data_IF_098928580731
#
_entry.id   IF_098928580731
#
_cell.length_a   1.000
_cell.length_b   1.000
_cell.length_c   1.000
_cell.angle_alpha   90.00
_cell.angle_beta   90.00
_cell.angle_gamma   90.00
#
_symmetry.space_group_name_H-M   'P 1'
#
loop_
_entity.id
_entity.type
_entity.pdbx_description
1 polymer ?
#
# COMPACT_ATOMS: atom_id res chain seq x y z
N UNK A 1 -4.83 7.09 33.70
CA UNK A 1 -4.16 6.27 32.59
C UNK A 1 -5.31 5.82 31.46
N UNK A 2 -5.35 7.11 30.35
CA UNK A 2 -6.45 7.28 29.99
C UNK A 2 -6.38 5.70 28.80
N UNK A 3 -7.50 5.06 29.30
CA UNK A 3 -7.63 3.94 28.33
C UNK A 3 -8.27 3.86 26.99
N UNK A 4 -8.99 5.16 26.71
CA UNK A 4 -9.29 5.70 25.09
C UNK A 4 -7.60 5.69 24.34
N UNK A 5 -6.66 6.50 24.77
CA UNK A 5 -5.56 6.43 24.02
C UNK A 5 -5.22 5.09 23.79
N UNK A 6 -4.81 3.94 24.66
CA UNK A 6 -4.16 2.61 24.69
C UNK A 6 -5.33 2.04 23.59
N UNK A 7 -6.50 1.88 23.63
CA UNK A 7 -7.42 1.80 22.89
C UNK A 7 -6.85 1.89 21.27
N UNK A 8 -7.31 3.52 21.49
CA UNK A 8 -6.61 4.08 19.70
C UNK A 8 -5.23 3.52 19.57
N UNK A 9 -4.74 3.14 19.96
CA UNK A 9 -3.19 3.01 19.00
C UNK A 9 -3.04 1.60 19.12
N UNK A 10 -4.12 0.25 19.98
CA UNK A 10 -3.98 -0.96 19.74
C UNK A 10 -4.64 -1.15 18.09
N UNK A 11 -5.94 -0.30 17.91
CA UNK A 11 -6.40 -0.62 16.63
C UNK A 11 -5.73 0.20 15.41
N UNK A 12 -5.33 1.09 15.72
CA UNK A 12 -4.04 1.70 14.56
C UNK A 12 -3.20 0.30 14.27
N UNK A 13 -2.42 0.35 15.55
CA UNK A 13 -1.48 -1.39 15.01
C UNK A 13 -1.94 -2.44 14.57
N UNK A 14 -2.79 -2.91 15.44
CA UNK A 14 -3.36 -4.21 13.96
C UNK A 14 -3.93 -3.71 12.56
N UNK A 15 -4.27 -2.28 12.32
CA UNK A 15 -4.22 -2.16 10.70
C UNK A 15 -3.31 -2.14 10.20
N UNK A 16 -1.86 -1.87 10.68
CA UNK A 16 -0.43 -2.33 10.13
C UNK A 16 -0.69 -3.54 9.60
N UNK A 17 -1.06 -4.46 10.50
CA UNK A 17 -0.68 -5.95 10.34
C UNK A 17 -2.12 -6.48 9.59
N UNK A 18 -2.90 -5.69 9.32
CA UNK A 18 -4.05 -6.28 8.30
C UNK A 18 -3.83 -6.06 6.84
N UNK A 19 -2.64 -5.34 7.01
CA UNK A 19 -1.92 -4.63 5.24
C UNK A 19 -1.78 -6.34 4.88
N UNK A 20 -0.83 -6.71 5.05
CA UNK A 20 -0.05 -8.05 4.84
C UNK A 20 -0.63 -9.50 4.88
N UNK A 21 -1.80 -9.74 5.65
CA UNK A 21 -2.98 -10.37 5.58
C UNK A 21 -3.86 -10.62 4.69
N UNK A 22 -4.25 -9.20 4.49
CA UNK A 22 -5.47 -9.11 3.06
C UNK A 22 -4.88 -9.05 2.16
N UNK A 23 -3.06 -8.83 2.49
CA UNK A 23 -2.71 -9.23 0.48
C UNK A 23 -2.95 -10.66 0.44
N UNK A 24 -1.97 -11.17 1.40
CA UNK A 24 -1.75 -12.62 1.00
C UNK A 24 -3.06 -13.61 1.20
N UNK A 25 -3.90 -13.13 1.29
CA UNK A 25 -5.10 -13.84 1.24
C UNK A 25 -6.09 -13.31 0.22
N UNK A 26 -5.78 -12.05 -0.18
CA UNK A 26 -6.21 -11.95 -1.78
C UNK A 26 -5.60 -12.31 -3.05
N UNK A 27 -4.45 -13.11 -2.77
CA UNK A 27 -3.52 -13.88 -4.05
C UNK A 27 -3.94 -14.77 -3.51
N UNK A 28 -4.48 -15.81 -2.58
CA UNK A 28 -4.91 -16.71 -2.76
C UNK A 28 -6.74 -16.88 -3.01
N UNK A 29 -6.96 -15.74 -2.52
CA UNK A 29 -8.65 -16.01 -2.80
C UNK A 29 -9.12 -14.62 -3.37
N UNK A 30 -9.40 -14.28 -4.62
CA UNK A 30 -9.64 -13.08 -5.14
C UNK A 30 -11.14 -12.11 -4.31
N UNK A 31 -11.63 -12.98 -3.77
CA UNK A 31 -13.17 -12.21 -3.11
C UNK A 31 -12.56 -11.78 -1.77
N UNK A 32 -11.51 -12.60 -1.13
CA UNK A 32 -10.62 -11.85 -0.31
C UNK A 32 -9.95 -10.26 -0.42
N UNK A 33 -9.80 -10.18 -1.49
CA UNK A 33 -9.35 -8.95 -2.07
C UNK A 33 -10.85 -7.56 -1.54
N UNK A 34 -12.13 -8.13 -1.57
CA UNK A 34 -12.91 -7.21 -0.90
C UNK A 34 -12.82 -7.03 0.65
N UNK A 35 -12.22 -7.39 1.34
CA UNK A 35 -11.52 -6.62 2.43
C UNK A 35 -10.74 -5.73 2.83
N UNK A 36 -10.11 -5.08 1.31
CA UNK A 36 -9.38 -3.95 1.27
C UNK A 36 -10.49 -2.66 1.20
N UNK A 37 -11.65 -3.12 1.11
CA UNK A 37 -12.75 -1.88 0.68
C UNK A 37 -13.40 -1.27 2.31
N UNK A 38 -13.86 -2.94 2.77
CA UNK A 38 -14.11 -2.76 4.12
C UNK A 38 -13.12 -2.08 5.24
N UNK A 39 -12.08 -2.68 5.16
CA UNK A 39 -10.69 -1.95 5.95
C UNK A 39 -10.70 -0.64 5.38
N UNK A 40 -10.28 0.01 4.15
CA UNK A 40 -10.03 0.75 4.36
C UNK A 40 -10.86 2.03 4.47
N UNK A 41 -12.57 2.24 4.15
CA UNK A 41 -13.71 2.55 5.06
C UNK A 41 -13.27 3.08 6.40
N UNK A 42 -13.18 1.53 6.96
CA UNK A 42 -12.84 2.06 8.63
C UNK A 42 -11.77 2.73 9.04
N UNK A 43 -10.61 2.49 8.34
CA UNK A 43 -9.09 3.48 7.55
C UNK A 43 -9.74 5.07 8.11
N UNK A 44 -10.40 5.29 7.10
CA UNK A 44 -10.95 6.42 6.43
C UNK A 44 -11.74 7.28 7.55
N UNK A 45 -12.47 5.88 8.01
CA UNK A 45 -13.69 6.88 9.07
C UNK A 45 -12.69 7.07 10.60
N UNK A 46 -11.83 6.58 10.71
CA UNK A 46 -10.72 6.58 11.95
C UNK A 46 -9.58 7.83 11.65
N UNK A 47 -9.66 8.01 10.33
CA UNK A 47 -8.62 9.34 10.46
C UNK A 47 -9.17 10.94 10.43
N UNK A 48 -10.89 10.05 9.90
CA UNK A 48 -11.50 11.47 10.18
C UNK A 48 -11.75 11.91 11.65
N UNK A 49 -12.11 10.99 13.05
CA UNK A 49 -12.33 11.39 13.76
C UNK A 49 -11.39 11.23 14.99
N UNK A 50 -9.95 10.89 14.89
CA UNK A 50 -9.08 10.97 15.86
C UNK A 50 -8.14 12.61 15.66
N UNK A 51 -8.22 13.04 16.45
CA UNK A 51 -7.73 14.23 17.08
C UNK A 51 -6.58 14.18 17.27
N UNK A 52 -5.92 12.99 17.88
CA UNK A 52 -4.13 13.15 18.40
C UNK A 52 -3.58 13.25 16.92
N UNK A 53 -2.81 14.27 16.76
CA UNK A 53 -2.10 14.15 15.38
C UNK A 53 -0.77 13.27 14.99
N UNK A 54 -0.42 12.41 16.05
CA UNK A 54 0.56 11.53 16.11
C UNK A 54 -0.18 10.08 15.65
N UNK A 55 -1.43 9.60 16.08
CA UNK A 55 -2.22 8.89 15.68
C UNK A 55 -2.87 8.83 14.29
N UNK A 56 -3.29 10.42 13.83
CA UNK A 56 -3.92 10.90 12.63
C UNK A 56 -2.67 10.79 11.38
N UNK A 57 -1.79 11.05 11.80
CA UNK A 57 -0.57 10.61 10.98
C UNK A 57 0.16 9.14 10.71
N UNK A 58 -0.60 8.51 11.44
CA UNK A 58 -0.25 6.85 11.65
C UNK A 58 -1.28 6.16 10.31
N UNK A 59 -2.28 6.82 10.75
CA UNK A 59 -3.27 6.54 9.53
C UNK A 59 -3.81 6.97 8.11
N UNK A 60 -3.36 8.01 8.44
CA UNK A 60 -2.29 8.68 6.61
C UNK A 60 -1.35 8.13 6.01
N UNK A 61 -0.74 7.85 6.76
CA UNK A 61 0.63 6.64 6.69
C UNK A 61 0.22 5.71 5.60
N UNK A 62 -0.84 4.60 6.49
CA UNK A 62 -1.83 3.77 6.21
C UNK A 62 -2.03 3.57 4.85
N UNK A 63 -3.22 4.84 4.61
CA UNK A 63 -3.93 5.70 3.05
C UNK A 63 -3.05 5.61 1.94
N UNK A 64 -1.68 6.47 2.39
CA UNK A 64 -1.12 6.67 1.45
C UNK A 64 0.12 5.72 1.05
N UNK A 65 0.21 4.44 1.91
CA UNK A 65 0.85 3.39 1.34
C UNK A 65 -0.46 2.54 0.21
N UNK A 66 -1.54 2.51 0.94
CA UNK A 66 -2.33 1.79 0.19
C UNK A 66 -3.00 2.39 -1.19
N UNK A 67 -2.42 3.52 -1.29
CA UNK A 67 -2.63 4.63 -2.71
C UNK A 67 -1.80 4.36 -3.69
N UNK A 68 -0.54 4.78 -3.30
CA UNK A 68 0.64 3.86 -4.02
C UNK A 68 0.74 2.63 -4.51
N UNK A 69 0.13 1.70 -3.68
CA UNK A 69 -0.32 -0.02 -3.96
C UNK A 69 -0.89 -0.16 -5.35
N UNK A 70 -2.01 0.44 -5.23
CA UNK A 70 -3.13 0.77 -6.10
C UNK A 70 -2.56 1.75 -7.28
N UNK A 71 -2.48 2.94 -7.35
CA UNK A 71 -1.62 3.70 -8.53
C UNK A 71 -0.41 3.42 -9.16
N UNK A 72 0.28 2.59 -8.42
CA UNK A 72 1.30 1.43 -9.50
C UNK A 72 0.68 -0.08 -9.87
N UNK A 73 -0.48 -0.56 -9.52
CA UNK A 73 -1.34 -1.71 -9.71
C UNK A 73 -1.61 -1.04 -11.44
N UNK A 74 -2.13 0.00 -10.94
CA UNK A 74 -3.20 0.48 -12.21
C UNK A 74 -2.34 1.02 -13.47
N UNK A 75 -0.63 1.27 -13.17
CA UNK A 75 -0.14 1.44 -14.09
C UNK A 75 -0.04 0.26 -14.51
N UNK A 76 0.63 -0.38 -13.97
CA UNK A 76 1.16 -1.75 -14.25
C UNK A 76 0.08 -2.50 -15.45
N UNK A 77 -1.48 -2.52 -15.20
CA UNK A 77 -1.66 -2.57 -15.98
C UNK A 77 -2.51 -1.82 -17.19
N UNK A 78 -2.17 -0.66 -16.73
CA UNK A 78 -2.06 -0.15 -18.53
C UNK A 78 -1.03 -0.09 -19.41
N UNK A 79 0.38 -0.21 -18.61
CA UNK A 79 1.46 -0.97 -19.59
C UNK A 79 1.59 -1.90 -20.20
N UNK A 80 0.70 -3.32 -19.59
CA UNK A 80 0.15 -4.95 -20.04
C UNK A 80 -0.94 -4.30 -21.15
N UNK A 81 -1.80 -3.26 -20.82
CA UNK A 81 -2.67 -2.93 -21.76
C UNK A 81 -2.38 -2.64 -23.42
N UNK A 82 -1.38 -1.02 -23.00
CA UNK A 82 -0.30 -1.14 -23.93
C UNK A 82 0.54 -1.64 -24.62
N UNK A 83 1.24 -2.71 -24.10
CA UNK A 83 1.80 -3.87 -24.59
C UNK A 83 1.11 -4.85 -25.54
N UNK A 84 -0.44 -5.14 -25.05
CA UNK A 84 -1.43 -6.05 -25.74
C UNK A 84 -1.77 -5.55 -27.31
N UNK A 85 -1.51 -4.08 -27.38
CA UNK A 85 -1.66 -3.43 -28.56
C UNK A 85 -0.88 -3.90 -29.52
N UNK A 86 0.42 -4.62 -29.34
CA UNK A 86 1.45 -4.33 -30.55
C UNK A 86 1.67 -6.03 -30.70
N UNK A 87 0.55 -6.79 -29.69
CA UNK A 87 0.88 -8.34 -29.48
C UNK A 87 0.01 -8.70 -31.40
N UNK A 88 0.69 -7.93 -32.53
CA UNK A 88 0.43 -8.23 -33.73
C UNK A 88 1.13 -8.87 -34.67
N UNK A 89 1.71 -10.55 -34.91
CA UNK A 89 2.60 -10.67 -35.65
C UNK A 89 3.99 -10.66 -35.28
N UNK A 90 4.77 -11.83 -35.52
CA UNK A 90 5.81 -11.91 -35.19
C UNK A 90 7.49 -11.65 -35.71
N UNK A 91 8.55 -11.80 -34.86
CA UNK A 91 9.90 -10.93 -35.10
C UNK A 91 9.92 -10.86 -36.36
N UNK A 92 10.13 -11.19 -37.50
CA UNK A 92 10.63 -11.39 -38.54
C UNK A 92 9.78 -11.15 -39.82
N UNK A 93 8.64 -10.40 -39.06
CA UNK A 93 7.77 -9.50 -40.37
C UNK A 93 8.27 -7.98 -40.51
N UNK A 94 7.98 -7.20 -41.70
CA UNK A 94 8.52 -5.86 -42.25
C UNK A 94 8.47 -4.86 -41.54
N UNK A 95 7.66 -5.11 -40.45
CA UNK A 95 7.86 -4.11 -39.32
C UNK A 95 7.30 -4.52 -38.01
N UNK A 96 7.56 -6.07 -37.85
CA UNK A 96 7.21 -6.90 -36.44
C UNK A 96 8.66 -7.03 -35.59
N UNK A 97 9.72 -6.08 -35.66
CA UNK A 97 10.68 -5.82 -34.72
C UNK A 97 10.55 -4.85 -34.21
N UNK A 98 9.96 -3.84 -34.84
CA UNK A 98 9.42 -2.64 -33.72
C UNK A 98 8.38 -2.99 -32.74
N UNK A 99 7.56 -3.70 -33.21
CA UNK A 99 6.24 -4.17 -32.35
C UNK A 99 6.47 -5.27 -31.86
N UNK A 100 7.47 -6.19 -31.50
CA UNK A 100 7.89 -6.57 -30.86
C UNK A 100 9.16 -6.12 -29.60
N UNK A 101 9.73 -4.86 -30.04
CA UNK A 101 10.40 -4.07 -28.82
C UNK A 101 9.47 -3.31 -27.91
N UNK A 102 8.33 -2.88 -28.32
CA UNK A 102 7.11 -2.27 -27.68
C UNK A 102 6.35 -3.27 -26.92
N UNK A 103 6.07 -4.27 -27.43
CA UNK A 103 5.66 -5.33 -26.73
C UNK A 103 6.38 -5.57 -25.67
N UNK A 104 7.93 -5.63 -25.57
CA UNK A 104 8.86 -6.04 -24.84
C UNK A 104 8.93 -5.12 -23.52
N UNK A 105 9.24 -4.17 -23.90
CA UNK A 105 9.44 -2.67 -23.34
C UNK A 105 8.16 -2.06 -22.58
N UNK A 106 7.00 -3.01 -22.91
CA UNK A 106 6.27 -2.31 -22.06
C UNK A 106 5.69 -3.57 -21.11
N UNK A 107 5.93 -4.77 -21.65
CA UNK A 107 5.61 -5.76 -21.06
C UNK A 107 6.96 -5.65 -19.46
N UNK A 108 7.92 -5.85 -19.68
CA UNK A 108 8.90 -6.01 -18.54
C UNK A 108 8.66 -4.34 -17.52
N UNK A 109 7.97 -3.15 -18.03
CA UNK A 109 7.52 -1.94 -17.57
C UNK A 109 6.29 -2.25 -16.64
N UNK A 110 5.34 -3.29 -17.45
CA UNK A 110 4.20 -3.71 -16.18
C UNK A 110 4.92 -4.85 -15.00
N UNK A 111 6.20 -5.55 -15.74
CA UNK A 111 6.73 -6.33 -14.44
C UNK A 111 7.05 -6.18 -13.34
N UNK A 112 8.08 -5.18 -13.76
CA UNK A 112 8.85 -3.70 -12.93
C UNK A 112 7.60 -3.15 -11.70
N UNK A 113 6.67 -2.52 -12.20
CA UNK A 113 6.06 -1.63 -11.93
C UNK A 113 4.77 -2.74 -10.75
N UNK A 114 4.39 -3.85 -11.04
CA UNK A 114 3.90 -5.35 -10.28
C UNK A 114 5.13 -5.02 -9.18
N UNK A 115 6.53 -5.62 -9.04
CA UNK A 115 7.18 -5.78 -8.22
C UNK A 115 6.92 -4.31 -7.04
N UNK A 116 7.82 -3.26 -7.66
CA UNK A 116 7.66 -2.05 -6.86
C UNK A 116 6.10 -1.81 -5.83
N UNK A 117 5.13 -2.54 -6.69
CA UNK A 117 4.07 -2.23 -6.27
C UNK A 117 3.91 -3.11 -4.63
N UNK A 118 4.48 -4.30 -5.04
CA UNK A 118 4.57 -4.77 -3.72
C UNK A 118 5.59 -4.53 -2.64
N UNK A 119 6.59 -3.82 -2.99
CA UNK A 119 8.12 -3.88 -1.92
C UNK A 119 7.62 -2.33 -1.34
N UNK A 120 7.59 -1.37 -2.15
CA UNK A 120 7.57 0.22 -1.71
C UNK A 120 6.34 0.61 -0.64
N UNK A 121 5.41 -0.09 -1.01
CA UNK A 121 4.09 -0.16 -0.12
C UNK A 121 4.34 -0.20 1.25
N UNK A 122 4.50 -1.93 1.19
CA UNK A 122 5.37 -2.48 2.49
C UNK A 122 6.47 -1.76 3.30
N UNK A 123 7.62 -1.23 2.58
CA UNK A 123 8.16 -0.78 3.09
C UNK A 123 8.11 0.72 4.04
N UNK A 124 6.92 1.74 3.34
CA UNK A 124 6.45 2.73 4.07
C UNK A 124 5.71 2.08 4.80
N UNK A 125 4.71 1.17 5.15
CA UNK A 125 4.59 0.72 6.30
C UNK A 125 5.03 0.85 6.93
N UNK A 126 6.15 -0.27 6.84
CA UNK A 126 7.12 -0.90 7.68
C UNK A 126 7.85 0.73 8.88
N UNK A 127 8.43 1.49 8.01
CA UNK A 127 8.59 2.49 8.02
C UNK A 127 7.97 3.75 9.00
N UNK A 128 6.73 3.65 8.41
CA UNK A 128 5.47 4.17 8.53
C UNK A 128 4.94 3.97 10.57
N UNK A 129 5.36 2.50 10.45
CA UNK A 129 4.83 2.18 12.34
C UNK A 129 5.77 2.12 13.00
N UNK A 130 7.26 2.45 12.63
CA UNK A 130 8.49 2.36 13.32
C UNK A 130 8.53 3.81 13.89
N UNK A 131 7.95 4.78 13.00
CA UNK A 131 8.05 6.31 13.18
C UNK A 131 6.93 6.45 14.61
N UNK A 132 5.87 5.51 14.18
CA UNK A 132 4.78 5.82 14.92
C UNK A 132 4.78 5.33 16.21
N UNK A 133 5.57 4.42 16.52
CA UNK A 133 6.34 3.65 18.01
C UNK A 133 7.29 4.54 18.39
N UNK A 134 7.50 5.11 17.88
CA UNK A 134 8.88 5.66 18.57
C UNK A 134 8.32 7.54 19.35
N UNK A 135 7.76 7.74 18.48
CA UNK A 135 6.80 9.17 18.51
C UNK A 135 5.65 8.67 19.74
N UNK A 136 5.61 7.78 20.21
CA UNK A 136 4.63 7.42 20.93
C UNK A 136 4.98 7.05 22.46
N UNK A 137 6.55 6.81 22.52
CA UNK A 137 7.26 5.87 23.18
C UNK A 137 8.13 7.50 24.23
N UNK A 138 8.23 8.70 22.81
CA UNK A 138 8.52 9.87 23.57
C UNK A 138 7.31 10.54 24.31
N UNK A 139 6.42 10.57 23.44
CA UNK A 139 5.28 11.30 24.40
C UNK A 139 5.53 10.50 25.37
N UNK A 140 5.02 9.38 25.97
CA UNK A 140 5.33 8.85 27.05
C UNK A 140 6.43 9.23 28.56
N UNK A 141 7.59 9.19 28.32
CA UNK A 141 8.76 9.49 28.42
C UNK A 141 8.65 10.79 28.77
N UNK A 142 8.26 11.95 28.22
CA UNK A 142 8.10 13.60 28.82
C UNK A 142 7.15 13.53 29.63
N UNK A 143 6.19 13.24 29.89
CA UNK A 143 5.03 12.20 30.69
C UNK A 143 5.29 12.50 31.92
N UNK A 144 6.32 11.00 32.03
CA UNK A 144 6.62 10.65 33.11
C UNK A 144 7.90 11.01 34.14
N UNK A 145 8.83 12.12 33.24
CA UNK A 145 9.62 12.87 34.03
C UNK A 145 9.16 14.16 34.79
N UNK A 146 8.40 14.51 34.11
CA UNK A 146 6.88 15.56 34.61
C UNK A 146 6.05 15.51 36.26
N UNK A 147 6.50 14.29 36.41
CA UNK A 147 5.74 13.88 37.89
C UNK A 147 6.78 13.91 38.86
#
# INVERSE_FOLDING_TARGET
MDLSRHSQLTQLRYSYFAVPVIYILGVLWLPAATLWLGWLAWVGVNWYRIQSPVLKQGYWVILQSFGLHLALNLAAVASAWGASIFNRGGLFSGGGGDDFLYLLGLGLLALVLLIISMIWPLIKLVKGYQALMNSYADTKGDNSEAV
#
